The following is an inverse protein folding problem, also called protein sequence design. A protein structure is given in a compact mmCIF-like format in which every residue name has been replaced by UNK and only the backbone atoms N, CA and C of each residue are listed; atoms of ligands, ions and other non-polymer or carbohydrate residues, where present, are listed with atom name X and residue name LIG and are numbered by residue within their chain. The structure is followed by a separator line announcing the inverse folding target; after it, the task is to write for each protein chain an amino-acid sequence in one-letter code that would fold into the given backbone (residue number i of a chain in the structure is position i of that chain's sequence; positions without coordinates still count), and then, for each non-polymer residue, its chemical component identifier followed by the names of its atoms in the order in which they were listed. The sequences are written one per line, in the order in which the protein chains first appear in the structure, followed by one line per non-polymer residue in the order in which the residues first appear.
data_IF_367140026587
#
_entry.id   IF_367140026587
#
_cell.length_a   1.000
_cell.length_b   1.000
_cell.length_c   1.000
_cell.angle_alpha   90.00
_cell.angle_beta   90.00
_cell.angle_gamma   90.00
#
_symmetry.space_group_name_H-M   'P 1'
#
loop_
_entity.id
_entity.type
_entity.pdbx_description
1 polymer ?
#
# COMPACT_ATOMS: atom_id res chain seq x y z
N UNK A 1 55.96 10.75 -38.18
CA UNK A 1 55.32 11.36 -38.81
C UNK A 1 53.93 10.98 -38.73
N UNK A 2 53.78 9.39 -38.90
CA UNK A 2 52.31 8.51 -39.25
C UNK A 2 51.74 8.75 -38.00
N UNK A 3 52.57 8.51 -36.93
CA UNK A 3 51.56 8.73 -35.27
C UNK A 3 51.32 9.60 -35.05
N UNK A 4 51.65 11.24 -35.34
CA UNK A 4 50.78 12.08 -35.43
C UNK A 4 50.00 12.39 -36.38
N UNK A 5 49.59 11.86 -37.27
CA UNK A 5 48.72 11.48 -37.95
C UNK A 5 47.46 10.52 -37.30
N UNK A 6 48.03 9.95 -37.13
CA UNK A 6 46.91 8.55 -36.47
C UNK A 6 45.79 9.60 -35.26
N UNK A 7 46.62 10.39 -34.38
CA UNK A 7 45.73 11.37 -33.08
C UNK A 7 45.39 12.58 -33.93
N UNK A 8 46.13 12.92 -34.63
CA UNK A 8 45.27 14.64 -35.41
C UNK A 8 43.33 13.65 -36.17
N UNK A 9 43.48 12.44 -36.66
CA UNK A 9 42.28 11.52 -36.90
C UNK A 9 41.68 11.57 -36.01
N UNK A 10 42.19 10.52 -35.30
CA UNK A 10 41.25 10.37 -33.80
C UNK A 10 40.60 11.62 -32.91
N UNK A 11 41.14 12.47 -33.32
CA UNK A 11 40.92 13.70 -32.33
C UNK A 11 39.53 14.20 -33.44
N UNK A 12 39.92 14.26 -34.38
CA UNK A 12 38.83 14.76 -35.24
C UNK A 12 37.59 13.77 -35.20
N UNK A 13 37.54 12.77 -35.37
CA UNK A 13 36.07 11.68 -35.38
C UNK A 13 35.48 11.97 -34.26
N UNK A 14 36.33 12.08 -33.01
CA UNK A 14 35.85 11.65 -31.73
C UNK A 14 34.94 13.40 -31.64
N UNK A 15 35.44 14.36 -32.16
CA UNK A 15 34.47 15.73 -32.20
C UNK A 15 33.67 15.64 -32.78
N UNK A 16 33.86 15.09 -34.12
CA UNK A 16 32.80 14.88 -34.87
C UNK A 16 31.52 14.08 -34.63
N UNK A 17 31.78 12.85 -34.25
CA UNK A 17 30.86 11.98 -32.78
C UNK A 17 30.10 12.98 -31.92
N UNK A 18 31.08 13.51 -31.32
CA UNK A 18 30.61 14.29 -30.02
C UNK A 18 29.57 15.15 -30.48
N UNK A 19 30.00 15.96 -31.45
CA UNK A 19 28.98 17.33 -31.70
C UNK A 19 27.88 16.60 -32.93
N UNK A 20 28.02 15.86 -33.41
CA UNK A 20 26.69 15.08 -33.89
C UNK A 20 25.62 14.70 -32.82
N UNK A 21 26.01 13.94 -31.89
CA UNK A 21 25.07 13.23 -31.10
C UNK A 21 24.30 14.41 -30.06
N UNK A 22 25.83 15.59 -29.80
CA UNK A 22 25.03 17.07 -29.12
C UNK A 22 23.84 17.62 -29.86
N UNK A 23 24.00 17.60 -31.15
CA UNK A 23 23.28 18.47 -31.93
C UNK A 23 21.88 17.25 -32.11
N UNK A 24 21.96 15.79 -32.53
CA UNK A 24 21.09 15.05 -32.38
C UNK A 24 20.13 15.04 -30.72
N UNK A 25 20.56 15.09 -30.01
CA UNK A 25 19.97 15.45 -28.42
C UNK A 25 19.49 16.48 -28.42
N UNK A 26 19.98 17.60 -28.86
CA UNK A 26 18.84 19.21 -28.76
C UNK A 26 18.26 18.93 -29.77
N UNK A 27 17.91 18.44 -30.75
CA UNK A 27 17.06 18.79 -31.78
C UNK A 27 15.69 17.50 -31.01
N UNK A 28 15.96 16.39 -30.24
CA UNK A 28 15.14 15.79 -29.56
C UNK A 28 14.62 15.92 -28.81
N UNK A 29 15.33 17.45 -27.84
CA UNK A 29 14.51 17.99 -26.73
C UNK A 29 13.78 19.05 -27.19
N UNK A 30 14.11 19.62 -28.23
CA UNK A 30 13.39 20.56 -28.13
C UNK A 30 11.78 20.26 -29.22
N UNK A 31 11.41 19.01 -29.99
CA UNK A 31 10.52 17.74 -30.21
C UNK A 31 9.97 17.22 -29.34
N UNK A 32 10.06 17.42 -27.82
CA UNK A 32 9.42 16.56 -27.08
C UNK A 32 8.63 17.58 -26.18
N UNK A 33 7.31 17.82 -26.76
CA UNK A 33 6.51 18.64 -25.83
C UNK A 33 5.91 17.60 -24.81
N UNK A 34 6.36 18.07 -24.03
CA UNK A 34 6.76 16.99 -22.22
C UNK A 34 6.07 18.08 -21.44
N UNK A 35 5.63 19.09 -21.94
CA UNK A 35 4.62 19.98 -20.84
C UNK A 35 3.05 19.62 -20.87
N UNK A 36 2.46 18.98 -22.50
CA UNK A 36 0.96 19.02 -22.22
C UNK A 36 0.59 17.58 -21.68
N UNK A 37 1.11 16.53 -22.16
CA UNK A 37 0.40 15.56 -21.50
C UNK A 37 0.99 15.47 -20.23
N UNK A 38 2.24 15.69 -19.41
CA UNK A 38 2.18 15.96 -18.07
C UNK A 38 1.05 16.42 -17.31
N UNK A 39 0.78 17.77 -17.99
CA UNK A 39 0.12 19.08 -17.16
C UNK A 39 -2.13 18.41 -17.81
N UNK A 40 -1.84 17.31 -18.79
CA UNK A 40 -3.32 16.79 -18.82
C UNK A 40 -3.26 15.49 -17.67
N UNK A 41 -1.97 14.80 -17.54
CA UNK A 41 -2.12 13.68 -15.99
C UNK A 41 -2.33 14.33 -14.72
N UNK A 42 -1.63 15.56 -14.85
CA UNK A 42 -1.53 16.32 -13.36
C UNK A 42 -2.98 16.95 -13.20
N UNK A 43 -3.14 17.39 -13.99
CA UNK A 43 -5.01 17.75 -14.07
C UNK A 43 -6.16 16.85 -13.95
N UNK A 44 -5.83 15.28 -14.56
CA UNK A 44 -7.19 14.26 -14.61
C UNK A 44 -6.36 13.57 -13.22
N UNK A 45 -5.42 13.74 -12.84
CA UNK A 45 -5.02 12.98 -11.33
C UNK A 45 -5.56 13.96 -9.91
N UNK A 46 -5.53 15.40 -10.11
CA UNK A 46 -6.29 16.16 -9.37
C UNK A 46 -7.97 16.03 -9.51
N UNK A 47 -8.37 16.01 -10.43
CA UNK A 47 -9.75 15.41 -10.88
C UNK A 47 -10.30 14.55 -9.98
N UNK A 48 -9.16 13.20 -10.59
CA UNK A 48 -8.95 12.11 -9.56
C UNK A 48 -9.52 12.23 -7.78
N UNK A 49 -8.20 12.30 -7.56
CA UNK A 49 -8.09 12.40 -6.25
C UNK A 49 -9.01 13.19 -5.66
N UNK A 50 -9.66 14.59 -6.25
CA UNK A 50 -11.11 15.50 -6.24
C UNK A 50 -12.13 14.63 -6.04
N UNK A 51 -12.35 13.97 -6.25
CA UNK A 51 -13.33 12.62 -6.00
C UNK A 51 -13.15 12.28 -4.23
N UNK A 52 -14.01 13.15 -3.50
CA UNK A 52 -14.22 12.76 -2.37
C UNK A 52 -14.01 11.50 -1.81
N UNK A 53 -15.01 10.08 -2.45
CA UNK A 53 -14.94 8.79 -2.12
C UNK A 53 -13.42 8.37 -1.81
N UNK A 54 -12.60 8.76 -2.89
CA UNK A 54 -10.98 7.99 -3.05
C UNK A 54 -10.34 8.74 -1.66
N UNK A 55 -10.69 10.08 -1.61
CA UNK A 55 -9.37 10.66 -0.42
C UNK A 55 -9.97 9.81 1.03
N UNK A 56 -11.39 9.45 1.21
CA UNK A 56 -12.16 9.07 2.59
C UNK A 56 -11.80 8.14 2.80
N UNK A 57 -11.53 7.16 1.36
CA UNK A 57 -11.06 5.45 1.07
C UNK A 57 -9.48 5.63 1.69
N UNK A 58 -8.64 6.47 0.61
CA UNK A 58 -7.16 6.42 1.48
C UNK A 58 -6.95 7.10 2.51
N UNK A 59 -7.70 7.93 3.75
CA UNK A 59 -7.28 8.01 4.53
C UNK A 59 -7.77 7.10 5.27
N UNK A 60 -8.65 6.65 5.29
CA UNK A 60 -9.10 5.09 6.35
C UNK A 60 -7.86 4.08 5.92
N UNK A 61 -7.33 3.97 5.06
CA UNK A 61 -6.88 2.68 4.87
C UNK A 61 -5.34 3.72 5.06
N UNK A 62 -5.15 4.65 5.36
CA UNK A 62 -3.64 4.66 6.22
C UNK A 62 -3.92 4.80 7.65
N UNK A 63 -5.00 5.43 7.85
CA UNK A 63 -4.95 5.66 9.55
C UNK A 63 -5.31 4.14 9.90
N UNK A 64 -5.58 2.92 9.20
CA UNK A 64 -5.46 1.71 9.87
C UNK A 64 -4.50 0.95 9.91
N UNK A 65 -3.76 1.13 8.70
CA UNK A 65 -2.26 0.51 8.82
C UNK A 65 -1.45 0.88 10.00
N UNK A 66 -1.32 2.93 9.84
CA UNK A 66 -0.53 3.43 11.13
C UNK A 66 -1.17 2.32 12.67
N UNK A 67 -2.49 2.73 12.94
CA UNK A 67 -3.08 2.20 14.06
C UNK A 67 -2.52 0.85 14.49
N UNK A 68 -2.93 -0.47 13.27
CA UNK A 68 -2.39 -1.37 13.77
C UNK A 68 -0.92 -1.76 14.12
N UNK A 69 -0.17 -0.97 13.64
CA UNK A 69 1.47 -0.78 13.80
C UNK A 69 1.68 -0.41 14.83
N UNK A 70 0.60 0.98 16.00
CA UNK A 70 0.74 1.51 17.11
C UNK A 70 0.18 0.45 18.17
N UNK A 71 -0.75 -0.17 17.87
CA UNK A 71 -0.58 -1.39 18.60
C UNK A 71 -0.52 -2.92 18.59
N UNK A 72 0.58 -3.19 17.43
CA UNK A 72 1.87 -4.03 17.23
C UNK A 72 3.07 -4.04 18.10
N UNK A 73 3.10 -2.57 18.10
CA UNK A 73 4.24 -2.31 19.34
C UNK A 73 3.94 -2.12 20.55
N UNK A 74 2.80 -1.81 20.92
CA UNK A 74 2.56 -1.90 22.06
C UNK A 74 2.68 -3.69 23.03
N UNK A 75 1.70 -4.41 21.98
CA UNK A 75 2.00 -6.07 22.14
C UNK A 75 3.38 -6.64 21.98
N UNK A 76 4.04 -6.05 20.92
CA UNK A 76 5.49 -6.61 21.34
C UNK A 76 6.48 -6.20 22.07
N UNK A 77 6.39 -4.49 22.57
CA UNK A 77 7.69 -4.03 23.03
C UNK A 77 7.03 -3.80 24.20
N UNK A 78 6.05 -4.06 25.04
CA UNK A 78 5.54 -4.12 26.67
C UNK A 78 4.72 -5.38 26.76
N UNK A 79 3.55 -5.63 26.05
CA UNK A 79 3.01 -7.14 26.52
C UNK A 79 4.04 -8.23 26.49
N UNK A 80 4.64 -8.42 25.51
CA UNK A 80 5.91 -9.57 25.39
C UNK A 80 6.39 -9.59 26.23
N UNK A 81 7.62 -8.45 26.59
CA UNK A 81 8.82 -8.63 27.67
C UNK A 81 7.91 -9.05 28.92
N UNK A 82 6.65 -8.86 29.54
CA UNK A 82 5.82 -8.15 30.46
C UNK A 82 5.11 -9.97 30.96
N UNK A 83 4.68 -10.62 29.54
CA UNK A 83 4.25 -12.16 29.55
C UNK A 83 5.33 -12.71 29.63
N UNK A 84 6.67 -12.52 28.98
CA UNK A 84 7.92 -13.17 29.26
C UNK A 84 8.49 -13.47 30.32
N UNK A 85 8.46 -12.39 31.35
CA UNK A 85 9.09 -11.96 32.67
C UNK A 85 7.99 -13.16 33.30
N UNK A 86 6.76 -13.11 33.54
CA UNK A 86 5.73 -13.66 34.29
C UNK A 86 5.67 -15.39 34.05
N UNK A 87 6.28 -15.66 32.57
CA UNK A 87 6.31 -17.76 32.73
C UNK A 87 7.72 -17.66 32.59
N UNK A 88 8.54 -17.00 32.69
CA UNK A 88 9.79 -17.48 33.16
C UNK A 88 10.42 -17.88 31.83
N UNK A 89 10.07 -17.20 30.91
CA UNK A 89 10.45 -17.50 29.26
C UNK A 89 11.51 -16.93 28.78
N UNK A 90 12.66 -17.06 29.38
CA UNK A 90 14.07 -16.12 29.34
C UNK A 90 14.34 -15.92 27.38
N UNK A 91 13.83 -16.22 26.81
CA UNK A 91 13.84 -15.90 24.61
C UNK A 91 12.50 -15.37 24.86
N UNK A 92 12.50 -14.60 23.37
CA UNK A 92 11.46 -13.90 23.07
C UNK A 92 10.79 -15.21 22.23
N UNK A 93 9.52 -15.35 22.14
CA UNK A 93 9.10 -16.87 21.14
C UNK A 93 9.79 -16.82 19.63
N UNK A 94 10.44 -15.85 19.13
CA UNK A 94 11.32 -15.80 18.21
C UNK A 94 12.52 -16.73 18.54
N UNK A 95 12.79 -17.28 19.51
CA UNK A 95 14.28 -17.80 19.61
C UNK A 95 13.83 -19.21 19.59
N UNK A 96 12.15 -19.65 19.72
CA UNK A 96 12.26 -21.15 19.99
C UNK A 96 12.26 -22.11 18.37
N UNK A 97 13.80 -22.32 18.20
CA UNK A 97 14.07 -23.14 16.85
C UNK A 97 14.75 -24.54 17.42
N UNK A 98 13.45 -25.43 16.49
CA UNK A 98 13.75 -27.32 16.43
C UNK A 98 15.02 -27.46 15.37
N UNK A 99 16.04 -27.62 15.73
CA UNK A 99 17.10 -28.33 14.95
C UNK A 99 16.57 -29.65 14.71
N UNK A 100 16.65 -30.06 12.78
CA UNK A 100 15.71 -31.00 12.81
C UNK A 100 17.28 -31.46 11.43
N UNK A 101 18.00 -31.07 11.11
CA UNK A 101 19.31 -31.30 10.89
C UNK A 101 20.43 -30.11 10.34
N UNK A 102 21.79 -30.83 10.51
CA UNK A 102 22.61 -29.78 10.01
C UNK A 102 22.44 -28.04 9.72
N UNK A 103 22.47 -27.50 10.75
CA UNK A 103 22.51 -26.24 11.00
C UNK A 103 21.11 -25.80 10.48
N UNK A 104 20.29 -26.81 9.79
CA UNK A 104 18.59 -26.02 9.46
C UNK A 104 17.44 -26.02 10.39
N UNK A 105 17.00 -24.86 11.45
CA UNK A 105 16.13 -24.68 12.20
C UNK A 105 14.88 -24.26 11.46
N UNK A 106 13.93 -25.02 11.95
CA UNK A 106 12.26 -24.63 12.11
C UNK A 106 11.94 -23.31 12.93
N UNK A 107 12.00 -22.34 13.27
CA UNK A 107 11.40 -21.31 13.98
C UNK A 107 10.14 -20.79 14.08
N UNK A 108 9.30 -21.97 14.77
CA UNK A 108 7.87 -22.19 14.64
C UNK A 108 7.50 -20.94 15.59
N UNK A 109 8.18 -20.37 17.06
CA UNK A 109 8.87 -19.11 17.62
C UNK A 109 7.89 -17.58 17.10
N UNK A 110 7.90 -17.35 16.11
CA UNK A 110 7.67 -16.77 14.88
C UNK A 110 6.42 -16.48 14.30
N UNK A 111 5.96 -17.88 14.18
CA UNK A 111 4.25 -17.68 14.56
C UNK A 111 3.80 -18.08 15.38
N UNK A 112 4.06 -18.39 16.67
CA UNK A 112 3.11 -18.32 17.71
C UNK A 112 2.99 -16.87 18.34
N UNK A 113 4.68 -16.19 17.88
CA UNK A 113 4.63 -15.11 18.13
C UNK A 113 3.22 -14.04 17.61
N UNK A 114 3.25 -14.32 16.02
CA UNK A 114 2.00 -13.44 15.58
C UNK A 114 0.56 -14.24 15.37
N UNK A 115 0.49 -15.06 15.93
CA UNK A 115 -0.75 -15.80 16.55
C UNK A 115 -1.20 -14.94 17.48
N UNK A 116 -0.53 -14.81 19.06
CA UNK A 116 -0.37 -14.24 20.29
C UNK A 116 -0.55 -12.29 19.94
N UNK A 117 -0.24 -12.04 18.94
CA UNK A 117 0.02 -10.47 18.27
C UNK A 117 -1.28 -10.65 17.77
N UNK A 118 -1.71 -11.26 17.27
CA UNK A 118 -3.19 -11.13 16.35
C UNK A 118 -4.71 -10.84 17.31
N UNK A 119 -4.44 -11.91 18.73
CA UNK A 119 -5.03 -12.48 19.25
C UNK A 119 -5.02 -10.99 20.54
N UNK A 120 -4.14 -10.75 20.59
CA UNK A 120 -4.03 -9.43 21.05
C UNK A 120 -4.44 -8.42 20.37
N UNK A 121 -4.31 -7.92 18.86
CA UNK A 121 -4.46 -6.83 18.43
C UNK A 121 -6.09 -6.52 18.47
N UNK A 122 -6.55 -7.57 18.23
CA UNK A 122 -8.10 -7.90 17.77
C UNK A 122 -8.94 -7.85 19.17
N UNK A 123 -8.62 -8.00 20.25
CA UNK A 123 -8.70 -8.10 21.82
C UNK A 123 -8.85 -6.15 21.93
N UNK A 124 -7.35 -5.89 21.75
CA UNK A 124 -7.61 -4.21 22.27
C UNK A 124 -8.62 -3.53 21.20
N UNK A 125 -8.32 -3.83 20.25
CA UNK A 125 -9.46 -3.24 18.66
C UNK A 125 -11.33 -3.48 19.51
N UNK A 126 -11.40 -4.72 19.63
CA UNK A 126 -12.85 -4.70 20.17
C UNK A 126 -13.02 -4.27 21.45
N UNK A 127 -12.13 -4.06 22.38
CA UNK A 127 -12.17 -3.04 23.41
C UNK A 127 -12.33 -1.55 23.25
N UNK A 128 -11.83 -1.07 22.11
CA UNK A 128 -11.69 0.31 22.04
C UNK A 128 -12.72 0.46 21.58
N UNK A 129 -13.61 0.15 20.63
CA UNK A 129 -14.74 -0.14 19.62
C UNK A 129 -15.92 -0.34 20.28
N UNK A 130 -15.92 -1.32 21.44
CA UNK A 130 -16.95 -1.55 22.75
C UNK A 130 -16.78 0.12 23.81
N UNK A 131 -15.73 0.51 23.65
CA UNK A 131 -15.41 1.96 24.87
C UNK A 131 -16.34 2.85 24.00
N UNK A 132 -15.97 3.00 22.80
CA UNK A 132 -16.90 4.28 22.30
C UNK A 132 -18.26 3.79 21.44
N UNK A 133 -18.14 2.78 21.08
CA UNK A 133 -19.72 2.62 21.34
C UNK A 133 -20.85 2.44 22.56
N UNK A 134 -19.78 2.69 23.51
CA UNK A 134 -20.68 2.13 25.39
C UNK A 134 -21.08 3.96 25.10
N UNK A 135 -20.19 4.74 25.30
CA UNK A 135 -19.83 6.08 25.28
C UNK A 135 -21.25 7.09 24.58
N UNK A 136 -21.45 6.47 23.34
CA UNK A 136 -21.78 7.64 21.95
C UNK A 136 -23.30 6.33 21.46
N UNK A 137 -24.10 6.32 21.66
CA UNK A 137 -24.92 5.31 21.47
C UNK A 137 -25.40 6.09 19.88
N UNK A 138 -25.31 7.19 19.75
CA UNK A 138 -25.97 8.08 18.64
C UNK A 138 -24.76 8.02 17.41
N UNK A 139 -23.42 7.11 17.29
CA UNK A 139 -22.54 6.89 16.80
C UNK A 139 -23.28 5.55 16.01
N UNK A 140 -23.71 4.46 16.72
CA UNK A 140 -23.77 3.18 15.98
C UNK A 140 -25.29 3.28 14.99
N UNK A 141 -26.08 4.73 14.89
CA UNK A 141 -27.00 4.55 14.39
C UNK A 141 -26.29 5.30 12.90
N UNK A 142 -24.96 5.93 13.26
CA UNK A 142 -24.63 6.63 11.96
C UNK A 142 -24.18 5.44 10.76
N UNK A 143 -22.62 4.66 12.01
CA UNK A 143 -21.88 3.36 11.35
C UNK A 143 -23.14 2.60 10.91
N UNK A 144 -23.83 2.38 11.50
CA UNK A 144 -24.78 1.25 10.64
C UNK A 144 -25.77 2.00 9.43
N UNK A 145 -25.93 3.00 9.72
CA UNK A 145 -26.88 3.37 8.54
C UNK A 145 -25.93 3.89 7.19
N UNK A 146 -24.48 3.96 7.40
CA UNK A 146 -23.82 4.32 6.10
C UNK A 146 -22.90 2.68 5.91
N UNK A 147 -23.09 1.72 6.71
CA UNK A 147 -23.13 0.32 5.74
C UNK A 147 -24.14 0.04 5.18
N UNK A 148 -26.00 0.30 5.89
CA UNK A 148 -27.03 0.42 5.22
C UNK A 148 -27.67 0.73 3.79
N UNK A 149 -26.78 2.26 4.09
CA UNK A 149 -26.91 3.07 2.39
C UNK A 149 -26.01 2.68 1.39
N UNK A 150 -24.84 2.15 1.97
CA UNK A 150 -23.58 1.99 0.78
C UNK A 150 -24.23 0.37 0.11
N UNK A 151 -24.83 -0.84 1.62
CA UNK A 151 -25.61 -1.70 0.75
C UNK A 151 -26.95 -1.57 0.10
N UNK A 152 -27.93 -0.66 0.11
CA UNK A 152 -29.12 -0.71 -0.62
C UNK A 152 -28.59 0.23 -1.59
N UNK A 153 -27.64 1.04 -1.93
CA UNK A 153 -26.81 1.55 -3.24
C UNK A 153 -26.27 0.50 -4.44
N UNK A 154 -25.68 -0.58 -3.70
CA UNK A 154 -25.24 -1.73 -4.41
C UNK A 154 -26.37 -2.68 -4.61
N UNK A 155 -27.59 -3.23 -3.54
CA UNK A 155 -28.46 -4.29 -4.08
C UNK A 155 -29.54 -3.11 -5.03
N UNK A 156 -29.64 -1.84 -5.38
CA UNK A 156 -29.96 -1.18 -5.94
C UNK A 156 -29.50 -0.97 -7.68
N UNK A 157 -28.36 -1.23 -7.28
CA UNK A 157 -27.49 -1.11 -9.20
C UNK A 157 -27.81 -2.42 -9.75
N UNK A 158 -27.79 -3.65 -8.72
CA UNK A 158 -27.82 -4.79 -8.98
C UNK A 158 -29.09 -5.26 -9.53
N UNK A 159 -30.15 -4.94 -8.59
CA UNK A 159 -31.56 -4.92 -8.99
C UNK A 159 -31.68 -4.22 -10.55
N UNK A 160 -30.97 -3.06 -10.52
CA UNK A 160 -31.50 -1.85 -12.20
C UNK A 160 -30.56 -3.00 -12.92
N UNK A 161 -29.47 -3.46 -13.00
CA UNK A 161 -28.66 -4.36 -14.18
C UNK A 161 -28.99 -5.99 -14.15
N UNK A 162 -30.02 -6.49 -13.48
CA UNK A 162 -31.11 -7.46 -13.37
C UNK A 162 -32.06 -7.32 -14.16
N UNK A 163 -32.37 -6.09 -14.15
CA UNK A 163 -33.72 -5.91 -14.98
C UNK A 163 -33.96 -5.39 -16.64
N UNK A 164 -32.40 -4.53 -16.36
CA UNK A 164 -31.62 -4.34 -18.04
C UNK A 164 -31.20 -5.61 -18.82
N UNK A 165 -30.53 -6.65 -17.63
CA UNK A 165 -30.43 -8.30 -18.58
C UNK A 165 -31.44 -8.79 -18.92
N UNK A 166 -32.81 -8.79 -18.83
CA UNK A 166 -33.91 -8.95 -18.75
C UNK A 166 -34.53 -8.87 -19.63
N UNK A 167 -34.75 -6.86 -20.06
CA UNK A 167 -35.34 -6.63 -20.94
C UNK A 167 -34.24 -7.24 -22.19
N UNK A 168 -32.87 -6.92 -22.21
CA UNK A 168 -31.77 -7.40 -23.28
C UNK A 168 -32.46 -8.71 -23.59
N UNK A 169 -32.98 -9.93 -22.83
CA UNK A 169 -32.82 -11.05 -23.16
C UNK A 169 -34.30 -11.14 -23.94
N UNK A 170 -35.12 -9.95 -23.51
CA UNK A 170 -36.92 -10.53 -24.01
C UNK A 170 -36.53 -9.34 -25.53
N UNK A 171 -36.05 -8.83 -25.66
CA UNK A 171 -35.42 -7.97 -27.12
C UNK A 171 -34.65 -8.43 -28.45
N UNK A 172 -34.59 -10.19 -27.77
CA UNK A 172 -33.91 -10.83 -28.82
C UNK A 172 -34.67 -12.02 -29.65
#
# INVERSE_FOLDING_TARGET
MLFLYFDTITKIITKLIFNFLLKRSFEMIENYNFTSKSLQFAKGFKAFIARGNVINLAVAVVIGQLFAKIVSSLVADIIMPLFSLLFNYTGALKDLKLEIKANTYLGYGNFLQTILEFLLLSFIIYTILTLISWKNPLQKDKVDKNMLLLQQSLDKEIALLEEIKDILKSNK
#
